data_IF_223637633324
#
_entry.id   IF_223637633324
#
_cell.length_a   1.000
_cell.length_b   1.000
_cell.length_c   1.000
_cell.angle_alpha   90.00
_cell.angle_beta   90.00
_cell.angle_gamma   90.00
#
_symmetry.space_group_name_H-M   'P 1'
#
loop_
_entity.id
_entity.type
_entity.pdbx_description
1 polymer ?
#
# COMPACT_ATOMS: atom_id res chain seq x y z
N UNK A 1 15.34 -0.75 -15.21
CA UNK A 1 14.73 -0.20 -14.34
C UNK A 1 14.10 1.70 -14.39
N UNK A 2 13.20 1.57 -13.63
CA UNK A 2 12.39 3.21 -13.91
C UNK A 2 13.20 4.00 -13.25
N UNK A 3 12.34 5.26 -13.48
CA UNK A 3 12.92 6.68 -12.59
C UNK A 3 12.19 6.68 -11.43
N UNK A 4 12.87 6.92 -10.12
CA UNK A 4 12.49 7.02 -8.79
C UNK A 4 12.02 8.69 -8.54
N UNK A 5 11.24 9.04 -8.16
CA UNK A 5 10.74 10.51 -7.61
C UNK A 5 10.06 10.75 -6.77
N UNK A 6 10.31 11.70 -5.85
CA UNK A 6 9.88 12.05 -4.59
C UNK A 6 8.26 12.57 -4.94
N UNK A 7 7.48 11.52 -4.75
CA UNK A 7 5.83 12.07 -4.87
C UNK A 7 4.98 12.31 -3.48
N UNK A 8 4.50 13.71 -3.49
CA UNK A 8 3.65 14.22 -2.46
C UNK A 8 2.47 13.44 -2.10
N UNK A 9 2.57 12.80 -1.16
CA UNK A 9 0.39 12.59 -0.57
C UNK A 9 -0.23 13.37 0.01
N UNK A 10 -1.76 13.45 -0.90
CA UNK A 10 -2.91 14.34 -0.14
C UNK A 10 -3.08 13.23 0.79
N UNK A 11 -3.54 13.50 1.87
CA UNK A 11 -4.14 12.77 2.76
C UNK A 11 -5.34 12.97 3.74
N UNK A 12 -6.19 12.74 4.56
CA UNK A 12 -7.21 13.20 5.37
C UNK A 12 -7.54 14.36 5.08
N UNK A 13 -8.22 14.69 3.71
CA UNK A 13 -9.10 15.80 3.57
C UNK A 13 -10.09 15.90 4.05
N UNK A 14 -10.53 16.87 4.85
CA UNK A 14 -12.06 16.81 5.50
C UNK A 14 -12.47 18.48 5.42
N UNK A 15 -13.68 18.28 5.37
CA UNK A 15 -14.54 19.71 5.81
C UNK A 15 -15.86 19.36 6.37
N UNK A 16 -15.45 20.03 7.51
CA UNK A 16 -16.77 19.60 8.51
C UNK A 16 -18.50 20.13 8.27
N UNK A 17 -19.13 19.19 8.11
CA UNK A 17 -20.51 19.39 7.46
C UNK A 17 -21.40 20.10 6.97
N UNK A 18 -21.11 21.37 8.69
CA UNK A 18 -21.52 23.03 8.80
C UNK A 18 -20.67 24.02 7.97
N UNK A 19 -19.40 23.64 6.97
CA UNK A 19 -18.95 24.40 6.71
C UNK A 19 -18.52 23.74 4.88
N UNK A 20 -19.70 22.88 4.96
CA UNK A 20 -19.29 22.54 3.40
C UNK A 20 -19.80 23.77 2.21
N UNK A 21 -19.61 23.94 1.05
CA UNK A 21 -20.46 24.78 0.06
C UNK A 21 -19.96 25.91 0.10
N UNK A 22 -18.69 26.13 1.17
CA UNK A 22 -18.54 27.59 1.12
C UNK A 22 -17.07 27.98 0.53
N UNK A 23 -16.75 26.89 0.06
CA UNK A 23 -15.21 26.95 -0.48
C UNK A 23 -14.31 27.23 0.22
N UNK A 24 -13.93 26.50 1.18
CA UNK A 24 -13.40 25.90 2.05
C UNK A 24 -12.53 25.23 1.68
N UNK A 25 -13.15 24.09 1.01
CA UNK A 25 -12.29 23.12 0.17
C UNK A 25 -11.27 23.14 -0.91
N UNK A 26 -11.65 24.53 -1.34
CA UNK A 26 -10.75 24.81 -2.69
C UNK A 26 -9.71 25.91 -2.48
N UNK A 27 -10.44 26.64 -1.17
CA UNK A 27 -9.23 27.30 -0.73
C UNK A 27 -8.28 26.68 -0.30
N UNK A 28 -7.91 25.69 1.15
CA UNK A 28 -7.24 24.59 1.71
C UNK A 28 -6.92 23.79 0.27
N UNK A 29 -7.15 23.38 -0.77
CA UNK A 29 -6.08 22.34 -1.60
C UNK A 29 -5.69 22.99 -2.56
N UNK A 30 -6.34 24.30 -2.82
CA UNK A 30 -5.40 25.60 -3.81
C UNK A 30 -4.01 26.01 -2.77
N UNK A 31 -4.16 26.42 -1.82
CA UNK A 31 -2.75 26.65 -0.78
C UNK A 31 -1.79 25.40 -0.46
N UNK A 32 -2.24 24.13 -0.35
CA UNK A 32 -1.95 22.97 -0.29
C UNK A 32 -1.17 22.48 -1.81
N UNK A 33 -1.87 23.06 -2.90
CA UNK A 33 -1.15 22.47 -4.25
C UNK A 33 -0.18 23.86 -4.27
N UNK A 34 -0.25 24.66 -4.47
CA UNK A 34 0.98 25.81 -4.14
C UNK A 34 1.95 25.63 -3.35
N UNK A 35 2.09 25.09 -2.27
CA UNK A 35 3.10 24.49 -1.13
C UNK A 35 4.00 23.57 -1.91
N UNK A 36 3.36 22.81 -2.38
CA UNK A 36 3.71 21.25 -2.91
C UNK A 36 4.20 21.96 -4.73
N UNK A 37 4.31 22.75 -5.74
CA UNK A 37 4.59 22.88 -6.43
C UNK A 37 5.97 22.71 -7.03
N UNK A 38 6.73 23.16 -6.02
CA UNK A 38 7.80 23.37 -6.13
C UNK A 38 8.54 22.21 -5.37
N UNK A 39 7.82 21.22 -4.83
CA UNK A 39 8.42 20.51 -4.21
C UNK A 39 8.93 18.76 -4.09
N UNK A 40 7.33 18.57 -4.92
CA UNK A 40 6.94 17.41 -5.64
C UNK A 40 6.86 17.60 -7.61
N UNK A 41 7.57 16.13 -7.86
CA UNK A 41 7.29 16.17 -9.05
C UNK A 41 5.50 15.88 -9.66
N UNK A 42 5.03 15.03 -8.27
CA UNK A 42 3.77 14.82 -8.67
C UNK A 42 3.28 14.89 -7.50
N UNK A 43 1.89 14.39 -7.16
CA UNK A 43 1.04 14.16 -5.70
C UNK A 43 -0.02 12.89 -5.99
N UNK A 44 -0.22 11.90 -5.15
CA UNK A 44 -1.36 11.15 -5.28
C UNK A 44 -1.53 11.05 -3.63
N UNK A 45 -3.11 10.54 -4.14
CA UNK A 45 -4.21 10.53 -2.90
C UNK A 45 -5.22 10.43 -3.08
N UNK A 46 -5.91 8.85 -2.67
CA UNK A 46 -6.78 8.03 -2.26
C UNK A 46 -8.33 8.70 -2.53
N UNK A 47 -8.89 8.68 -3.24
CA UNK A 47 -10.84 9.06 -2.84
C UNK A 47 -11.56 8.06 -3.55
N UNK A 48 -12.94 8.32 -2.69
CA UNK A 48 -13.71 7.43 -2.99
C UNK A 48 -14.78 8.73 -4.35
N UNK A 49 -14.50 9.36 -3.95
CA UNK A 49 -14.77 11.09 -4.89
C UNK A 49 -14.10 11.66 -5.69
N UNK A 50 -13.26 11.21 -6.74
CA UNK A 50 -12.58 11.38 -7.62
C UNK A 50 -12.74 12.74 -8.39
N UNK A 51 -14.54 13.42 -8.36
CA UNK A 51 -14.78 14.63 -9.04
C UNK A 51 -14.82 15.73 -8.24
N UNK A 52 -14.26 15.39 -7.36
CA UNK A 52 -13.56 16.31 -6.15
C UNK A 52 -12.19 17.35 -6.37
N UNK A 53 -11.32 16.16 -7.02
CA UNK A 53 -9.81 16.69 -7.55
C UNK A 53 -9.31 16.73 -8.84
N UNK A 54 -10.97 16.07 -9.83
CA UNK A 54 -10.56 16.50 -11.10
C UNK A 54 -10.18 17.63 -11.61
N UNK A 55 -11.53 18.74 -10.95
CA UNK A 55 -10.66 20.15 -11.16
C UNK A 55 -9.63 20.63 -10.73
N UNK A 56 -8.77 20.36 -10.02
CA UNK A 56 -7.53 20.31 -9.59
C UNK A 56 -6.39 19.90 -10.55
N UNK A 57 -6.75 19.09 -11.25
CA UNK A 57 -6.09 18.38 -12.20
C UNK A 57 -5.73 16.49 -11.94
N UNK A 58 -6.12 16.18 -11.10
CA UNK A 58 -5.93 14.81 -10.78
C UNK A 58 -6.35 14.01 -11.77
N UNK A 59 -5.80 12.65 -11.87
CA UNK A 59 -7.00 12.17 -12.64
C UNK A 59 -6.63 10.54 -11.51
N UNK A 60 -7.66 9.65 -11.88
CA UNK A 60 -8.00 8.72 -11.78
C UNK A 60 -6.94 7.58 -11.98
N UNK A 61 -6.31 6.58 -11.63
CA UNK A 61 -5.16 5.08 -11.91
C UNK A 61 -6.02 4.19 -10.96
N UNK A 62 -6.42 3.54 -12.05
CA UNK A 62 -6.99 2.20 -12.14
C UNK A 62 -6.07 1.27 -11.04
N UNK A 63 -6.78 0.61 -9.99
CA UNK A 63 -6.23 -0.11 -9.34
C UNK A 63 -6.26 -1.97 -9.29
N UNK A 64 -5.95 -2.78 -9.53
CA UNK A 64 -5.89 -3.79 -9.63
C UNK A 64 -6.09 -5.45 -8.69
N UNK A 65 -7.48 -6.15 -8.98
CA UNK A 65 -7.78 -6.75 -8.07
C UNK A 65 -7.89 -8.03 -8.75
N UNK A 66 -6.94 -9.08 -8.54
CA UNK A 66 -6.86 -10.73 -9.36
C UNK A 66 -7.83 -11.09 -8.00
N UNK A 67 -8.87 -12.62 -8.86
CA UNK A 67 -9.19 -13.36 -8.23
C UNK A 67 -8.82 -14.97 -8.80
N UNK A 68 -8.93 -15.60 -8.48
CA UNK A 68 -8.37 -17.36 -8.53
C UNK A 68 -9.21 -17.95 -8.06
N UNK A 69 -10.14 -19.59 -8.43
CA UNK A 69 -10.67 -20.22 -7.60
C UNK A 69 -8.94 -21.44 -7.28
N UNK A 70 -8.93 -21.96 -6.36
CA UNK A 70 -7.80 -22.89 -6.06
C UNK A 70 -8.73 -24.38 -5.26
N UNK A 71 -8.80 -25.25 -5.90
CA UNK A 71 -8.81 -25.99 -5.01
C UNK A 71 -7.92 -26.52 -3.66
N UNK A 72 -8.11 -26.46 -2.63
CA UNK A 72 -7.32 -27.02 -1.59
C UNK A 72 -6.14 -27.15 -1.49
N UNK A 73 -5.28 -26.61 -1.62
CA UNK A 73 -3.89 -27.77 -1.41
C UNK A 73 -3.46 -28.07 -0.24
N UNK A 74 -2.89 -29.21 -0.05
CA UNK A 74 -1.79 -29.74 1.20
C UNK A 74 -1.55 -28.63 1.86
N UNK A 75 -1.86 -27.62 2.82
CA UNK A 75 -1.01 -26.76 3.26
C UNK A 75 0.27 -27.21 3.67
N UNK A 76 1.73 -26.20 3.77
CA UNK A 76 2.53 -26.52 4.19
C UNK A 76 2.38 -25.73 5.66
N UNK A 77 3.23 -26.49 6.76
CA UNK A 77 3.73 -25.62 7.97
C UNK A 77 4.70 -24.75 7.38
N UNK A 78 4.94 -23.71 8.41
CA UNK A 78 6.20 -22.61 8.27
C UNK A 78 6.20 -21.09 8.18
N UNK A 79 4.06 -20.88 8.12
CA UNK A 79 3.71 -19.22 8.85
C UNK A 79 3.16 -19.71 10.56
N UNK A 80 4.11 -18.28 10.67
CA UNK A 80 3.82 -17.96 11.94
C UNK A 80 3.25 -16.61 12.00
N UNK A 81 2.18 -16.65 12.79
CA UNK A 81 1.62 -14.75 12.95
C UNK A 81 2.75 -14.17 13.49
N UNK A 82 3.07 -12.68 13.18
CA UNK A 82 4.33 -11.91 13.76
C UNK A 82 2.96 -10.82 14.78
N UNK A 83 3.87 -10.62 15.39
CA UNK A 83 3.13 -10.32 16.77
C UNK A 83 4.19 -8.50 17.03
N UNK A 84 3.33 -7.41 16.12
CA UNK A 84 4.42 -6.21 16.15
C UNK A 84 4.63 -5.62 17.81
N UNK A 85 4.00 -5.54 18.64
CA UNK A 85 4.76 -5.38 20.09
C UNK A 85 5.67 -6.24 20.82
N UNK A 86 6.10 -7.30 20.11
CA UNK A 86 7.03 -8.27 20.18
C UNK A 86 8.69 -7.88 19.34
N UNK A 87 9.50 -6.90 19.99
CA UNK A 87 10.46 -6.46 19.37
C UNK A 87 11.14 -6.88 18.48
N UNK A 88 11.30 -8.22 18.60
CA UNK A 88 12.06 -9.29 17.41
C UNK A 88 11.17 -9.10 16.36
N UNK A 89 10.26 -9.25 16.42
CA UNK A 89 9.14 -9.26 15.45
C UNK A 89 9.16 -8.20 14.74
N UNK A 90 9.02 -7.26 15.15
CA UNK A 90 9.22 -5.42 14.94
C UNK A 90 9.99 -5.44 13.83
N UNK A 91 11.13 -5.59 14.74
CA UNK A 91 12.80 -5.92 13.93
C UNK A 91 12.53 -6.29 12.64
N UNK A 92 12.13 -7.42 12.82
CA UNK A 92 11.72 -8.74 11.44
C UNK A 92 11.41 -7.78 10.26
N UNK A 93 9.84 -7.39 10.72
CA UNK A 93 9.29 -6.74 10.02
C UNK A 93 10.17 -5.05 9.15
N UNK A 94 10.34 -4.64 9.98
CA UNK A 94 11.52 -3.25 9.87
C UNK A 94 12.35 -3.99 8.63
N UNK A 95 13.29 -5.03 9.04
CA UNK A 95 14.05 -5.48 8.16
C UNK A 95 13.56 -6.13 6.77
N UNK A 96 12.68 -6.28 6.57
CA UNK A 96 11.50 -7.27 5.47
C UNK A 96 10.98 -5.93 4.56
N UNK A 97 10.48 -4.57 4.71
CA UNK A 97 9.51 -4.05 4.73
C UNK A 97 10.67 -2.97 3.83
N UNK A 98 12.17 -2.61 4.39
CA UNK A 98 13.14 -2.15 3.78
C UNK A 98 13.50 -2.33 2.82
N UNK A 99 13.81 -3.46 2.98
CA UNK A 99 14.71 -4.72 1.44
C UNK A 99 12.83 -4.87 0.85
N UNK A 100 11.89 -4.49 0.58
CA UNK A 100 10.60 -4.64 -0.09
C UNK A 100 10.81 -4.31 -1.73
N UNK A 101 10.67 -5.02 -2.73
CA UNK A 101 10.62 -4.43 -4.10
C UNK A 101 9.50 -4.33 -4.31
N UNK A 102 9.47 -3.20 -5.27
CA UNK A 102 8.22 -2.82 -5.47
C UNK A 102 7.87 -3.94 -6.64
N UNK A 103 6.54 -4.32 -6.81
CA UNK A 103 5.60 -5.67 -7.64
C UNK A 103 5.01 -5.14 -9.22
N UNK A 104 5.01 -3.91 -8.94
CA UNK A 104 4.86 -3.19 -10.55
C UNK A 104 5.91 -2.78 -11.35
N UNK A 105 5.88 -2.93 -12.54
CA UNK A 105 7.00 -2.35 -13.49
C UNK A 105 6.53 -1.15 -13.82
N UNK A 106 5.27 -0.85 -13.47
CA UNK A 106 4.73 0.92 -14.25
C UNK A 106 4.57 1.63 -12.79
N UNK A 107 3.87 1.41 -11.89
CA UNK A 107 4.42 2.42 -10.82
C UNK A 107 4.34 1.55 -9.52
N UNK A 108 5.80 1.88 -8.68
CA UNK A 108 5.77 1.49 -7.20
C UNK A 108 6.14 2.04 -6.10
N UNK A 109 5.52 2.35 -5.24
CA UNK A 109 6.15 2.84 -3.64
C UNK A 109 6.98 1.91 -3.14
N UNK A 110 8.10 3.14 -2.99
CA UNK A 110 9.62 2.42 -2.80
C UNK A 110 10.16 3.34 -1.16
N UNK A 111 10.72 2.48 0.04
CA UNK A 111 11.84 3.30 0.72
C UNK A 111 10.04 3.94 1.76
N UNK A 112 8.86 3.00 1.85
CA UNK A 112 7.92 4.00 2.69
C UNK A 112 7.36 2.89 3.97
N UNK A 113 8.18 2.78 4.71
CA UNK A 113 7.91 1.69 5.67
C UNK A 113 6.51 2.34 6.77
N UNK A 114 6.57 3.56 6.80
CA UNK A 114 5.36 4.51 7.49
C UNK A 114 4.32 4.01 6.71
N UNK A 115 4.07 3.96 5.64
CA UNK A 115 2.59 3.94 4.44
C UNK A 115 2.64 2.40 4.79
N UNK A 116 2.97 1.71 5.08
CA UNK A 116 2.74 -0.01 5.08
C UNK A 116 1.86 -0.12 6.67
N UNK A 117 2.63 0.70 7.42
CA UNK A 117 2.09 0.53 8.93
C UNK A 117 0.91 1.55 9.10
N UNK A 118 0.77 2.27 8.36
CA UNK A 118 -0.61 3.02 8.12
C UNK A 118 -1.60 2.54 7.89
N UNK A 119 -1.66 1.49 6.62
CA UNK A 119 -2.38 0.89 5.69
C UNK A 119 -3.02 -0.56 5.98
N UNK A 120 -1.62 -1.38 6.62
CA UNK A 120 -1.92 -2.73 6.54
C UNK A 120 -1.63 -3.30 8.40
N UNK A 121 -1.03 -1.89 9.23
CA UNK A 121 -1.04 -2.58 10.97
C UNK A 121 -2.11 -3.16 11.60
N UNK A 122 -3.16 -2.87 11.58
CA UNK A 122 -4.50 -3.24 11.48
C UNK A 122 -4.75 -5.20 10.98
N UNK A 123 -4.13 -5.27 10.33
CA UNK A 123 -4.52 -6.84 9.53
C UNK A 123 -3.41 -7.94 10.12
N UNK A 124 -3.75 -8.90 10.41
CA UNK A 124 -2.80 -9.97 10.71
C UNK A 124 -1.64 -10.28 9.62
N UNK A 125 -0.64 -10.51 10.55
CA UNK A 125 0.79 -10.61 9.08
C UNK A 125 1.14 -11.78 9.39
N UNK A 126 1.89 -12.53 8.77
CA UNK A 126 2.18 -14.09 8.73
C UNK A 126 3.77 -13.75 8.28
N UNK A 127 5.00 -14.55 9.21
CA UNK A 127 6.23 -15.01 8.43
C UNK A 127 6.16 -16.17 8.13
N UNK A 128 6.98 -16.47 7.00
CA UNK A 128 7.27 -17.62 6.54
C UNK A 128 9.06 -17.88 6.49
N UNK A 129 9.63 -18.74 7.75
CA UNK A 129 10.78 -18.62 7.62
C UNK A 129 12.11 -18.84 7.00
N UNK A 130 11.62 -20.05 5.73
CA UNK A 130 12.38 -20.36 4.87
C UNK A 130 12.19 -19.64 3.33
N UNK A 131 11.04 -19.22 3.28
CA UNK A 131 11.13 -17.65 2.11
C UNK A 131 11.31 -16.39 2.33
N UNK A 132 12.04 -16.13 3.45
CA UNK A 132 12.04 -14.71 4.25
C UNK A 132 10.70 -13.52 3.47
N UNK A 133 9.74 -14.09 3.96
CA UNK A 133 8.61 -13.51 3.28
C UNK A 133 8.11 -13.07 4.49
N UNK A 134 7.00 -11.91 4.70
CA UNK A 134 5.66 -11.68 5.52
C UNK A 134 4.78 -11.76 4.39
N UNK A 135 3.56 -11.84 5.00
CA UNK A 135 1.77 -11.92 4.16
C UNK A 135 1.24 -11.47 4.77
N UNK A 136 0.10 -10.00 4.23
CA UNK A 136 -0.51 -9.54 5.29
C UNK A 136 -1.75 -10.24 4.43
N UNK A 137 -2.88 -10.48 4.90
CA UNK A 137 -3.36 -11.91 4.46
C UNK A 137 -4.69 -12.09 5.95
N UNK A 138 -5.56 -11.97 5.35
CA UNK A 138 -6.99 -12.30 6.05
C UNK A 138 -7.88 -13.82 5.15
N UNK A 139 -8.37 -14.63 6.51
CA UNK A 139 -9.07 -15.78 5.98
C UNK A 139 -10.09 -16.14 6.91
N UNK A 140 -11.25 -15.84 5.55
CA UNK A 140 -12.68 -16.01 6.21
C UNK A 140 -13.62 -17.27 6.46
N UNK A 141 -12.60 -18.07 6.36
CA UNK A 141 -13.07 -19.92 6.42
C UNK A 141 -13.55 -20.39 4.81
N UNK A 142 -13.61 -19.37 3.83
CA UNK A 142 -13.70 -19.67 2.58
C UNK A 142 -13.21 -18.72 1.32
N UNK A 143 -12.32 -18.32 1.85
CA UNK A 143 -11.67 -17.19 0.98
C UNK A 143 -10.62 -16.45 2.11
N UNK A 144 -9.20 -17.23 0.92
CA UNK A 144 -8.50 -15.80 1.49
C UNK A 144 -7.90 -14.91 0.28
N UNK A 145 -7.72 -13.52 1.41
CA UNK A 145 -7.51 -12.30 0.89
C UNK A 145 -6.17 -11.62 1.44
N UNK A 146 -5.46 -11.87 0.04
CA UNK A 146 -3.69 -11.17 0.09
C UNK A 146 -3.90 -10.08 -0.24
N UNK A 147 -3.22 -8.64 0.41
CA UNK A 147 -3.30 -7.61 0.80
C UNK A 147 -1.72 -7.00 0.30
N UNK A 148 -1.06 -7.67 0.68
CA UNK A 148 0.79 -7.31 0.48
C UNK A 148 1.99 -8.52 0.82
N UNK A 149 2.68 -8.65 0.13
CA UNK A 149 3.68 -9.53 0.36
C UNK A 149 5.19 -9.02 0.24
N UNK A 150 5.82 -9.23 1.57
CA UNK A 150 6.75 -7.92 1.62
C UNK A 150 7.95 -9.39 1.76
N UNK A 151 9.21 -8.81 0.79
CA UNK A 151 10.28 -9.97 0.91
C UNK A 151 11.54 -9.37 0.19
N UNK A 152 12.24 -9.50 0.15
CA UNK A 152 13.34 -8.82 -0.90
C UNK A 152 13.53 -10.04 -2.15
N UNK A 153 12.98 -9.32 -3.39
CA UNK A 153 12.85 -9.78 -4.85
C UNK A 153 13.56 -11.22 -5.08
N UNK A 154 13.88 -11.72 -4.41
CA UNK A 154 14.55 -13.11 -5.33
C UNK A 154 13.17 -14.56 -4.76
N UNK A 155 12.04 -13.76 -5.07
CA UNK A 155 11.00 -15.14 -5.59
C UNK A 155 10.80 -15.03 -7.56
N UNK A 156 12.19 -15.42 -7.70
CA UNK A 156 12.18 -15.21 -9.11
C UNK A 156 11.62 -16.40 -9.85
N UNK A 157 11.20 -15.88 -10.92
CA UNK A 157 10.67 -16.83 -12.19
C UNK A 157 10.09 -18.47 -11.95
N UNK A 158 9.69 -19.06 -10.95
CA UNK A 158 9.33 -20.06 -10.47
C UNK A 158 7.88 -19.76 -10.41
N UNK A 159 7.12 -19.02 -10.71
CA UNK A 159 5.57 -18.79 -10.33
C UNK A 159 4.99 -17.91 -11.37
N UNK A 160 5.04 -17.74 -12.68
CA UNK A 160 4.38 -17.18 -13.60
C UNK A 160 3.05 -18.24 -13.61
N UNK A 161 1.67 -17.47 -13.10
CA UNK A 161 0.82 -17.88 -13.06
C UNK A 161 0.09 -18.34 -14.76
N UNK A 162 0.37 -19.49 -15.37
CA UNK A 162 0.17 -20.09 -16.53
C UNK A 162 -1.48 -19.67 -16.63
#
# INVERSE_FOLDING_TARGET
MGRQVTVGGIHAVCTRPEYRRRGYFRQVMTEALDYCESRYETLLLYTAQPELYEPFGFRELGEHLFTASRSAARGREGFRQLNLNDPNDLRLAERLLAAREPVSNTVGVVNEIGLFGFNEDHRPLYYAEDLEIIVCVEFDGSRLKLFDVVGAGALGDSYAFN
#
